data_IF_698571175235
#
_entry.id   IF_698571175235
#
_cell.length_a   1.000
_cell.length_b   1.000
_cell.length_c   1.000
_cell.angle_alpha   90.00
_cell.angle_beta   90.00
_cell.angle_gamma   90.00
#
_symmetry.space_group_name_H-M   'P 1'
#
loop_
_entity.id
_entity.type
_entity.pdbx_description
1 polymer ?
#
# COMPACT_ATOMS: atom_id res chain seq x y z
N UNK A 1 -12.70 -39.81 -5.20
CA UNK A 1 -13.63 -39.22 -6.05
C UNK A 1 -14.18 -38.10 -5.58
N UNK A 2 -14.11 -37.73 -3.85
CA UNK A 2 -15.03 -36.35 -4.05
C UNK A 2 -13.76 -35.35 -3.61
N UNK A 3 -13.02 -35.56 -3.95
CA UNK A 3 -11.63 -34.50 -3.73
C UNK A 3 -12.01 -33.09 -5.14
N UNK A 4 -12.41 -34.18 -6.34
CA UNK A 4 -12.33 -34.18 -7.46
C UNK A 4 -13.40 -32.95 -7.76
N UNK A 5 -14.54 -33.24 -7.05
CA UNK A 5 -15.55 -32.49 -7.45
C UNK A 5 -15.84 -30.90 -6.80
N UNK A 6 -14.84 -31.02 -5.66
CA UNK A 6 -14.42 -29.77 -4.42
C UNK A 6 -14.29 -28.65 -5.26
N UNK A 7 -12.93 -29.53 -6.37
CA UNK A 7 -12.45 -28.43 -7.15
C UNK A 7 -12.86 -27.79 -8.30
N UNK A 8 -14.07 -28.40 -9.04
CA UNK A 8 -14.68 -28.26 -10.26
C UNK A 8 -16.06 -27.20 -10.23
N UNK A 9 -16.79 -27.13 -9.01
CA UNK A 9 -17.91 -26.27 -9.36
C UNK A 9 -17.20 -25.40 -8.68
N UNK A 10 -15.98 -24.94 -7.82
CA UNK A 10 -15.71 -24.02 -7.05
C UNK A 10 -15.07 -22.90 -8.61
N UNK A 11 -14.38 -23.61 -9.22
CA UNK A 11 -14.19 -22.97 -10.24
C UNK A 11 -14.84 -22.76 -10.99
N UNK A 12 -15.92 -23.28 -11.26
CA UNK A 12 -16.94 -22.65 -12.12
C UNK A 12 -17.45 -21.48 -11.57
N UNK A 13 -17.62 -21.23 -10.05
CA UNK A 13 -18.18 -20.51 -8.71
C UNK A 13 -17.64 -19.00 -9.10
N UNK A 14 -16.14 -19.06 -9.03
CA UNK A 14 -15.02 -17.75 -8.66
C UNK A 14 -14.77 -17.38 -10.44
N UNK A 15 -15.09 -18.53 -11.54
CA UNK A 15 -15.50 -17.54 -12.95
C UNK A 15 -16.42 -16.94 -12.85
N UNK A 16 -17.26 -17.29 -12.65
CA UNK A 16 -18.97 -16.29 -12.90
C UNK A 16 -18.36 -15.20 -11.56
N UNK A 17 -18.33 -15.85 -10.52
CA UNK A 17 -17.67 -14.53 -9.76
C UNK A 17 -17.19 -13.28 -10.34
N UNK A 18 -15.92 -13.93 -11.21
CA UNK A 18 -15.53 -12.86 -11.50
C UNK A 18 -15.60 -12.35 -12.97
N UNK A 19 -16.44 -12.91 -13.48
CA UNK A 19 -17.14 -12.45 -14.68
C UNK A 19 -18.44 -11.43 -14.47
N UNK A 20 -18.91 -11.52 -13.28
CA UNK A 20 -19.74 -10.61 -12.31
C UNK A 20 -19.20 -9.37 -11.72
N UNK A 21 -18.68 -9.49 -11.20
CA UNK A 21 -17.82 -8.71 -10.69
C UNK A 21 -16.88 -7.37 -11.68
N UNK A 22 -16.49 -8.47 -12.55
CA UNK A 22 -15.37 -7.10 -13.72
C UNK A 22 -16.43 -6.69 -14.57
N UNK A 23 -18.08 -6.93 -14.50
CA UNK A 23 -19.00 -6.25 -15.45
C UNK A 23 -19.03 -7.01 -16.85
N UNK A 24 -18.23 -8.37 -17.15
CA UNK A 24 -18.42 -8.96 -18.22
C UNK A 24 -20.15 -9.32 -18.46
N UNK A 25 -20.18 -10.12 -17.52
CA UNK A 25 -21.72 -9.97 -17.22
C UNK A 25 -22.38 -8.91 -16.43
N UNK A 26 -23.58 -8.51 -16.90
CA UNK A 26 -24.33 -7.25 -16.43
C UNK A 26 -25.31 -7.80 -15.23
N UNK A 27 -25.50 -6.49 -14.58
CA UNK A 27 -26.51 -6.69 -13.85
C UNK A 27 -27.68 -6.94 -14.78
N UNK A 28 -28.88 -7.29 -14.27
CA UNK A 28 -30.04 -7.90 -15.15
C UNK A 28 -29.71 -8.61 -16.50
N UNK A 29 -28.62 -9.13 -16.45
CA UNK A 29 -28.36 -10.15 -18.04
C UNK A 29 -28.40 -10.89 -17.19
N UNK A 30 -29.90 -12.26 -17.85
CA UNK A 30 -29.72 -13.86 -17.68
C UNK A 30 -28.63 -14.08 -18.48
N UNK A 31 -28.44 -14.84 -16.96
CA UNK A 31 -27.63 -16.59 -17.52
C UNK A 31 -27.41 -17.17 -17.89
N UNK A 32 -26.88 -18.23 -18.99
CA UNK A 32 -27.24 -19.18 -19.28
C UNK A 32 -27.76 -20.75 -18.31
N UNK A 33 -28.68 -21.27 -18.83
CA UNK A 33 -29.35 -22.48 -18.16
C UNK A 33 -28.36 -22.85 -17.36
N UNK A 34 -28.48 -24.22 -16.78
CA UNK A 34 -28.19 -25.18 -15.93
C UNK A 34 -27.52 -25.80 -17.11
N UNK A 35 -28.00 -26.63 -17.90
CA UNK A 35 -27.74 -27.35 -19.07
C UNK A 35 -26.75 -26.52 -20.40
N UNK A 36 -26.68 -25.52 -20.23
CA UNK A 36 -26.24 -24.88 -21.21
C UNK A 36 -24.71 -24.58 -20.51
N UNK A 37 -24.74 -23.64 -19.20
CA UNK A 37 -23.20 -24.24 -18.17
C UNK A 37 -22.86 -25.63 -17.93
N UNK A 38 -23.47 -26.81 -18.30
CA UNK A 38 -23.16 -28.20 -18.09
C UNK A 38 -22.64 -28.67 -19.70
N UNK A 39 -22.93 -28.03 -20.11
CA UNK A 39 -22.20 -28.64 -21.48
C UNK A 39 -20.82 -28.13 -22.09
N UNK A 40 -21.04 -26.62 -21.59
CA UNK A 40 -20.12 -25.76 -21.68
C UNK A 40 -18.97 -25.94 -20.97
N UNK A 41 -18.75 -26.46 -19.67
CA UNK A 41 -17.87 -26.03 -18.75
C UNK A 41 -17.62 -27.90 -18.86
N UNK A 42 -18.16 -28.78 -18.68
CA UNK A 42 -18.05 -29.94 -18.81
C UNK A 42 -18.49 -30.79 -17.70
N UNK A 43 -19.55 -29.96 -17.05
CA UNK A 43 -19.91 -30.51 -15.33
C UNK A 43 -21.02 -31.16 -15.80
N UNK A 44 -21.40 -32.12 -14.25
CA UNK A 44 -22.79 -32.27 -13.61
C UNK A 44 -23.61 -31.36 -13.65
N UNK A 45 -24.98 -31.54 -14.24
CA UNK A 45 -26.43 -30.32 -14.11
C UNK A 45 -26.18 -30.21 -12.37
N UNK A 46 -25.96 -31.25 -11.17
CA UNK A 46 -25.58 -31.18 -10.19
C UNK A 46 -24.60 -30.26 -9.67
N UNK A 47 -23.22 -30.55 -9.87
CA UNK A 47 -22.15 -29.23 -10.03
C UNK A 47 -22.13 -28.04 -9.88
N UNK A 48 -22.96 -27.60 -11.35
CA UNK A 48 -23.56 -26.20 -11.55
C UNK A 48 -23.99 -26.05 -10.86
N UNK A 49 -25.19 -26.53 -10.32
CA UNK A 49 -26.44 -26.51 -9.76
C UNK A 49 -25.97 -25.61 -8.30
N UNK A 50 -25.02 -26.43 -7.46
CA UNK A 50 -24.27 -26.28 -6.53
C UNK A 50 -23.69 -25.27 -6.63
N UNK A 51 -22.59 -25.02 -7.28
CA UNK A 51 -22.26 -23.83 -7.72
C UNK A 51 -23.22 -22.22 -8.13
N UNK A 52 -24.22 -22.55 -8.92
CA UNK A 52 -25.36 -21.28 -8.56
C UNK A 52 -25.90 -21.02 -7.75
N UNK A 53 -26.37 -22.33 -6.76
CA UNK A 53 -26.53 -21.83 -5.81
C UNK A 53 -25.53 -21.17 -4.11
N UNK A 54 -24.28 -21.70 -4.41
CA UNK A 54 -23.66 -21.16 -3.65
C UNK A 54 -23.77 -19.33 -4.12
N UNK A 55 -23.83 -18.91 -5.24
CA UNK A 55 -23.96 -17.31 -6.02
C UNK A 55 -25.34 -16.49 -5.64
N UNK A 56 -26.25 -17.65 -5.79
CA UNK A 56 -27.42 -17.40 -5.28
C UNK A 56 -27.36 -16.35 -3.59
N UNK A 57 -26.88 -17.80 -2.83
CA UNK A 57 -26.60 -17.47 -1.11
C UNK A 57 -25.90 -15.87 -0.96
N UNK A 58 -25.04 -15.82 -2.49
CA UNK A 58 -24.04 -15.07 -1.71
C UNK A 58 -24.67 -13.27 -2.54
N UNK A 59 -25.49 -13.50 -3.12
CA UNK A 59 -26.06 -12.55 -3.66
C UNK A 59 -25.80 -12.04 -4.67
N UNK A 60 -24.88 -13.28 -5.86
CA UNK A 60 -24.58 -12.79 -6.85
C UNK A 60 -25.10 -12.52 -8.19
N UNK A 61 -26.46 -13.44 -7.82
CA UNK A 61 -27.46 -14.30 -8.95
C UNK A 61 -29.10 -14.27 -8.34
N UNK A 62 -29.84 -14.24 -8.90
CA UNK A 62 -30.97 -14.40 -8.69
C UNK A 62 -32.13 -15.13 -9.51
N UNK A 63 -32.60 -16.23 -8.93
CA UNK A 63 -33.63 -17.27 -10.09
C UNK A 63 -35.16 -17.15 -9.74
N UNK A 64 -35.28 -16.95 -11.16
CA UNK A 64 -36.81 -16.40 -10.80
C UNK A 64 -37.75 -17.62 -11.43
N UNK A 65 -38.57 -18.82 -11.14
CA UNK A 65 -39.31 -19.55 -11.54
C UNK A 65 -39.81 -19.24 -13.24
N UNK A 66 -39.22 -20.14 -13.94
CA UNK A 66 -39.95 -20.17 -15.00
C UNK A 66 -38.97 -19.26 -15.68
N UNK A 67 -38.41 -18.15 -15.90
CA UNK A 67 -38.08 -17.00 -16.32
C UNK A 67 -36.16 -17.65 -16.70
N UNK A 68 -35.87 -17.59 -15.67
CA UNK A 68 -34.39 -18.49 -15.36
C UNK A 68 -33.33 -17.68 -14.21
N UNK A 69 -32.17 -17.70 -14.31
CA UNK A 69 -31.28 -16.97 -13.44
C UNK A 69 -30.85 -15.47 -14.37
N UNK A 70 -30.50 -14.56 -13.43
CA UNK A 70 -30.46 -13.14 -13.90
C UNK A 70 -29.26 -12.82 -12.96
N UNK A 71 -28.19 -12.52 -13.34
CA UNK A 71 -27.46 -11.60 -12.61
C UNK A 71 -27.77 -10.28 -11.52
N UNK A 72 -27.67 -10.62 -10.29
CA UNK A 72 -28.52 -9.66 -9.26
C UNK A 72 -28.14 -8.42 -9.26
N UNK A 73 -28.62 -7.41 -9.36
CA UNK A 73 -28.19 -5.64 -9.24
C UNK A 73 -27.15 -5.92 -7.38
N UNK A 74 -26.38 -7.01 -7.69
CA UNK A 74 -25.71 -6.74 -6.13
C UNK A 74 -25.47 -5.36 -5.71
N UNK A 75 -25.13 -4.24 -6.60
CA UNK A 75 -24.37 -3.42 -5.95
C UNK A 75 -25.51 -2.07 -6.09
N UNK A 76 -26.88 -2.21 -6.10
CA UNK A 76 -27.69 -1.31 -6.20
C UNK A 76 -28.53 -1.43 -4.28
N UNK A 77 -27.90 -2.29 -4.01
CA UNK A 77 -27.84 -2.49 -2.39
C UNK A 77 -26.67 -2.04 -1.70
N UNK A 78 -25.54 -1.57 -2.53
CA UNK A 78 -24.67 -1.09 -1.93
C UNK A 78 -23.97 0.15 -1.22
N UNK A 79 -25.19 1.12 -1.81
CA UNK A 79 -24.77 3.02 -1.25
C UNK A 79 -25.71 3.12 0.16
N UNK A 80 -25.14 3.88 0.97
CA UNK A 80 -25.86 3.56 2.04
C UNK A 80 -25.95 2.78 3.30
N UNK A 81 -24.24 1.87 2.93
CA UNK A 81 -23.97 0.96 3.87
C UNK A 81 -23.56 1.70 5.65
N UNK A 82 -23.17 2.91 5.52
CA UNK A 82 -22.36 3.57 6.55
C UNK A 82 -21.23 2.69 6.58
N UNK A 83 -20.63 1.99 5.29
CA UNK A 83 -19.17 1.70 5.80
C UNK A 83 -18.11 2.08 5.23
N UNK A 84 -16.78 2.33 5.28
CA UNK A 84 -16.15 2.90 4.66
C UNK A 84 -14.67 1.95 5.25
N UNK A 85 -13.94 1.13 4.08
CA UNK A 85 -13.06 -0.09 3.98
C UNK A 85 -11.75 1.01 4.23
N UNK A 86 -11.01 0.27 4.96
CA UNK A 86 -9.12 0.80 4.73
C UNK A 86 -8.37 -0.26 4.99
N UNK A 87 -7.71 -0.18 3.64
CA UNK A 87 -6.76 -1.56 3.23
C UNK A 87 -5.29 -0.58 3.53
N UNK A 88 -4.64 -1.52 4.51
CA UNK A 88 -3.10 -0.76 4.44
C UNK A 88 -2.51 -2.27 4.29
N UNK A 89 -1.05 -1.82 4.24
CA UNK A 89 0.13 -3.17 3.97
C UNK A 89 0.39 -3.58 5.58
N UNK A 90 0.28 -2.75 6.43
CA UNK A 90 0.23 -3.35 7.93
C UNK A 90 -0.51 -2.29 8.73
N UNK A 91 -0.74 -2.92 10.10
CA UNK A 91 -1.63 -2.57 11.06
C UNK A 91 -0.92 -2.52 12.43
N UNK A 92 0.32 -3.22 12.80
CA UNK A 92 -0.29 -3.24 14.10
C UNK A 92 1.06 -2.33 14.87
N UNK A 93 2.05 -2.05 13.61
CA UNK A 93 3.02 -1.13 14.06
C UNK A 93 3.74 0.09 12.93
N UNK A 94 4.17 0.77 14.02
CA UNK A 94 5.05 1.47 13.52
C UNK A 94 4.68 2.79 13.16
N UNK A 95 3.73 3.49 11.83
CA UNK A 95 3.26 4.84 11.85
C UNK A 95 1.69 4.28 11.38
N UNK A 96 0.83 3.19 11.51
CA UNK A 96 -0.55 2.72 11.17
C UNK A 96 -1.24 3.03 12.05
N UNK A 97 -1.12 2.87 13.17
CA UNK A 97 -2.14 3.02 14.39
C UNK A 97 -2.37 4.45 14.72
N UNK A 98 -1.27 5.68 13.78
CA UNK A 98 -2.14 6.74 14.70
C UNK A 98 -2.51 7.34 12.75
N UNK A 99 -2.52 6.92 11.94
CA UNK A 99 -2.85 7.15 10.34
C UNK A 99 -4.41 6.60 10.57
N UNK A 100 -4.59 5.42 10.87
CA UNK A 100 -5.81 4.75 11.46
C UNK A 100 -7.34 5.02 11.95
N UNK A 101 -6.23 6.32 13.25
CA UNK A 101 -6.92 7.29 13.89
C UNK A 101 -6.80 8.20 13.40
N UNK A 102 -6.11 9.25 12.77
CA UNK A 102 -6.86 10.21 11.96
C UNK A 102 -7.85 10.02 11.18
N UNK A 103 -7.94 8.42 10.24
CA UNK A 103 -8.85 8.39 9.29
C UNK A 103 -10.29 8.00 10.53
N UNK A 104 -10.08 7.16 11.70
CA UNK A 104 -11.68 6.76 12.03
C UNK A 104 -12.18 8.37 12.82
N UNK A 105 -11.40 8.69 13.41
CA UNK A 105 -12.12 10.51 13.90
C UNK A 105 -12.53 11.30 12.93
N UNK A 106 -12.31 11.36 11.59
CA UNK A 106 -13.25 12.01 10.63
C UNK A 106 -14.46 11.40 10.36
N UNK A 107 -14.37 9.84 9.96
CA UNK A 107 -15.14 9.11 9.24
C UNK A 107 -16.41 8.81 10.66
N UNK A 108 -15.98 8.58 11.56
CA UNK A 108 -16.67 8.00 12.94
C UNK A 108 -17.79 9.47 13.12
N UNK A 109 -17.20 10.95 13.18
CA UNK A 109 -17.80 12.02 13.93
C UNK A 109 -19.03 12.22 12.17
N UNK A 110 -18.79 11.82 10.84
CA UNK A 110 -19.65 11.66 9.91
C UNK A 110 -20.73 10.42 9.56
N UNK A 111 -20.70 9.43 10.70
CA UNK A 111 -21.02 8.42 10.90
C UNK A 111 -21.28 7.50 10.37
N UNK A 112 -19.68 6.90 9.61
CA UNK A 112 -19.54 6.49 8.76
C UNK A 112 -18.50 4.98 10.18
N UNK A 113 -18.62 3.65 9.36
CA UNK A 113 -18.11 2.47 10.23
C UNK A 113 -16.37 2.18 9.41
N UNK A 114 -15.36 1.72 9.83
CA UNK A 114 -14.36 1.36 9.32
C UNK A 114 -14.27 -0.14 9.42
N UNK A 115 -14.36 -0.89 8.12
CA UNK A 115 -13.24 -2.13 7.80
C UNK A 115 -11.92 -2.35 7.58
N UNK A 116 -11.30 -2.50 8.45
CA UNK A 116 -10.13 -2.74 8.59
C UNK A 116 -9.18 -4.17 7.80
N UNK A 117 -8.06 -3.83 6.78
CA UNK A 117 -7.74 -4.99 6.17
C UNK A 117 -6.30 -5.10 5.90
N UNK A 118 -5.72 -6.12 6.34
CA UNK A 118 -4.37 -5.80 6.62
C UNK A 118 -4.01 -6.59 5.34
N UNK A 119 -3.17 -6.34 4.19
CA UNK A 119 -2.46 -7.47 2.89
C UNK A 119 -1.36 -7.75 3.32
N UNK A 120 -0.80 -7.27 4.70
CA UNK A 120 1.28 -7.69 4.85
C UNK A 120 1.78 -6.96 3.44
N UNK A 121 1.45 -6.27 2.52
CA UNK A 121 2.20 -6.10 1.01
C UNK A 121 1.87 -7.40 0.23
N UNK A 122 0.67 -7.95 0.17
CA UNK A 122 0.59 -9.15 -0.36
C UNK A 122 -0.64 -8.24 -1.66
N UNK A 123 -0.15 -8.51 -3.20
CA UNK A 123 -1.53 -8.24 -4.11
C UNK A 123 -1.97 -8.94 -4.63
N UNK A 124 -1.69 -10.65 -3.62
CA UNK A 124 -3.15 -11.44 -3.80
C UNK A 124 -4.19 -11.39 -2.87
N UNK A 125 -3.40 -10.79 -1.59
CA UNK A 125 -4.45 -10.51 -0.56
C UNK A 125 -4.89 -9.40 -0.85
N UNK A 126 -4.31 -8.36 -1.14
CA UNK A 126 -5.44 -7.24 -1.87
C UNK A 126 -6.45 -7.15 -2.45
N UNK A 127 -6.25 -7.77 -3.87
CA UNK A 127 -7.34 -8.34 -4.84
C UNK A 127 -8.31 -9.53 -4.22
N UNK A 128 -7.87 -10.36 -3.44
CA UNK A 128 -9.02 -11.20 -2.16
C UNK A 128 -9.90 -10.28 -1.78
N UNK A 129 -9.34 -9.15 -0.83
CA UNK A 129 -9.86 -8.12 -0.10
C UNK A 129 -10.74 -7.34 -0.72
N UNK A 130 -10.51 -7.11 -2.01
CA UNK A 130 -11.01 -5.68 -2.68
C UNK A 130 -12.63 -6.59 -3.20
N UNK A 131 -12.24 -7.92 -3.74
CA UNK A 131 -13.67 -9.18 -4.20
C UNK A 131 -14.32 -9.22 -3.18
N UNK A 132 -13.99 -9.03 -2.01
CA UNK A 132 -14.71 -9.11 -0.34
C UNK A 132 -15.38 -8.28 -0.15
N UNK A 133 -15.00 -6.99 -0.22
CA UNK A 133 -15.31 -5.69 0.51
C UNK A 133 -16.46 -5.05 -0.64
N UNK A 134 -16.35 -5.37 -2.46
CA UNK A 134 -17.23 -5.19 -3.18
C UNK A 134 -18.20 -5.59 -3.35
N UNK A 135 -18.19 -7.41 -2.49
CA UNK A 135 -19.30 -8.44 -2.50
C UNK A 135 -20.31 -8.01 -0.81
N UNK A 136 -19.78 -7.71 -0.10
CA UNK A 136 -20.08 -7.05 0.91
C UNK A 136 -20.86 -5.59 1.30
N UNK A 137 -20.62 -5.24 -0.13
CA UNK A 137 -20.97 -3.77 -0.40
C UNK A 137 -19.91 -2.03 0.63
N UNK A 138 -19.80 -1.41 0.15
CA UNK A 138 -18.56 -0.49 1.13
C UNK A 138 -19.27 0.88 0.30
N UNK A 139 -19.40 1.71 0.98
CA UNK A 139 -19.32 3.02 0.29
C UNK A 139 -18.65 3.72 -0.13
N UNK A 140 -17.08 3.30 0.27
CA UNK A 140 -15.57 3.95 -0.22
C UNK A 140 -14.59 3.29 0.40
N UNK A 141 -13.66 3.58 -0.34
CA UNK A 141 -12.21 2.89 0.04
C UNK A 141 -11.57 3.99 0.66
N UNK A 142 -10.72 4.04 1.00
CA UNK A 142 -8.54 3.98 1.85
C UNK A 142 -7.83 2.97 1.79
N UNK A 143 -7.31 3.15 0.81
CA UNK A 143 -6.00 1.99 0.05
C UNK A 143 -4.81 2.27 0.47
N UNK A 144 -4.07 1.72 0.85
CA UNK A 144 -2.80 2.11 0.65
C UNK A 144 -2.43 0.84 -0.37
N UNK A 145 -2.03 0.68 -1.63
CA UNK A 145 -1.61 -0.32 -2.61
C UNK A 145 -0.42 -1.25 -1.95
N UNK A 146 -0.38 -2.37 -2.53
CA UNK A 146 0.68 -3.20 -2.14
C UNK A 146 1.81 -3.33 -3.45
N UNK A 147 2.81 -3.23 -3.03
CA UNK A 147 4.09 -3.33 -4.06
C UNK A 147 3.39 -2.19 -5.11
N UNK A 148 3.44 -1.22 -4.75
CA UNK A 148 3.02 0.16 -5.64
C UNK A 148 4.06 0.27 -6.97
N UNK A 149 5.33 -0.29 -7.19
CA UNK A 149 6.28 -0.49 -8.21
C UNK A 149 5.88 -1.56 -9.32
N UNK A 150 5.24 -2.66 -8.69
CA UNK A 150 5.28 -3.99 -9.61
C UNK A 150 3.65 -3.81 -9.98
N UNK A 151 3.58 -3.66 -11.39
CA UNK A 151 2.88 -4.04 -12.61
C UNK A 151 0.99 -4.27 -11.65
N UNK A 152 -0.09 -3.60 -11.51
CA UNK A 152 -1.02 -3.81 -11.07
C UNK A 152 -1.54 -5.45 -11.73
N UNK A 153 -2.24 -6.74 -11.35
CA UNK A 153 -2.33 -7.68 -12.13
C UNK A 153 -4.73 -7.41 -11.88
N UNK A 154 -4.63 -6.87 -10.98
CA UNK A 154 -6.36 -6.84 -10.71
C UNK A 154 -6.77 -5.08 -11.18
N UNK A 155 -6.35 -4.40 -11.95
CA UNK A 155 -6.38 -3.31 -12.36
C UNK A 155 -8.56 -3.26 -12.65
N UNK A 156 -9.14 -4.77 -12.96
CA UNK A 156 -10.04 -4.83 -13.07
C UNK A 156 -11.43 -4.43 -11.70
N UNK A 157 -10.65 -5.15 -10.48
CA UNK A 157 -11.29 -4.70 -9.50
C UNK A 157 -11.39 -3.61 -9.00
N UNK A 158 -10.59 -2.18 -9.43
CA UNK A 158 -10.36 -1.03 -9.57
C UNK A 158 -11.36 -0.35 -10.21
N UNK A 159 -11.24 -1.19 -11.55
CA UNK A 159 -12.36 -0.36 -12.81
C UNK A 159 -14.36 -0.95 -12.58
N UNK A 160 -13.88 -2.12 -11.35
CA UNK A 160 -15.42 -2.28 -11.12
C UNK A 160 -15.39 -1.35 -10.19
N UNK A 161 -15.13 -0.96 -8.90
CA UNK A 161 -15.18 0.35 -7.81
C UNK A 161 -15.55 1.35 -9.17
N UNK A 162 -15.02 2.01 -10.01
CA UNK A 162 -15.25 3.07 -10.88
C UNK A 162 -16.71 3.45 -11.40
N UNK A 163 -17.13 1.72 -11.94
CA UNK A 163 -17.90 1.37 -12.43
C UNK A 163 -19.47 1.67 -11.35
N UNK A 164 -19.16 1.13 -10.66
CA UNK A 164 -20.42 1.19 -9.24
C UNK A 164 -20.21 2.31 -8.24
N UNK A 165 -19.45 3.66 -9.11
CA UNK A 165 -19.13 4.70 -8.19
C UNK A 165 -19.50 4.57 -6.88
N UNK A 166 -18.07 3.42 -6.51
CA UNK A 166 -17.52 3.82 -5.08
C UNK A 166 -16.29 4.19 -5.19
N UNK A 167 -16.05 5.54 -4.47
CA UNK A 167 -15.16 6.08 -4.40
C UNK A 167 -13.81 5.58 -3.55
N UNK A 168 -13.03 5.74 -4.26
CA UNK A 168 -11.66 5.40 -3.64
C UNK A 168 -10.54 6.67 -3.44
N UNK A 169 -9.57 6.25 -2.92
CA UNK A 169 -8.20 6.70 -2.17
C UNK A 169 -7.33 6.15 -2.41
N UNK A 170 -6.29 6.44 -3.04
CA UNK A 170 -4.70 5.98 -2.59
C UNK A 170 -3.84 6.84 -1.79
N UNK A 171 -3.69 5.99 -0.72
CA UNK A 171 -2.86 6.67 0.85
C UNK A 171 -1.08 5.81 0.38
N UNK A 172 -0.16 7.18 0.52
CA UNK A 172 1.31 6.60 0.84
C UNK A 172 2.06 6.25 -0.71
N UNK A 173 1.14 5.63 -1.42
CA UNK A 173 1.49 5.35 -2.98
C UNK A 173 0.16 5.21 -3.72
N UNK A 174 0.81 5.18 -5.05
CA UNK A 174 -0.25 4.60 -6.18
C UNK A 174 0.35 3.72 -7.24
N UNK A 175 -0.38 3.00 -7.92
CA UNK A 175 -0.13 2.07 -8.92
C UNK A 175 0.20 2.98 -10.40
N UNK A 176 1.50 2.61 -10.84
CA UNK A 176 1.95 3.38 -12.07
C UNK A 176 0.70 3.66 -13.52
N UNK A 177 -0.32 2.74 -13.60
CA UNK A 177 -1.13 2.59 -14.18
C UNK A 177 -2.28 3.75 -13.58
N UNK A 178 -2.38 4.13 -12.78
CA UNK A 178 -3.44 5.08 -11.76
C UNK A 178 -3.23 6.13 -11.25
N UNK A 179 -1.94 7.12 -11.84
CA UNK A 179 -1.76 8.24 -11.48
C UNK A 179 -2.93 9.17 -11.17
N UNK A 180 -3.82 8.89 -12.23
CA UNK A 180 -5.12 9.96 -12.79
C UNK A 180 -6.12 10.33 -11.21
N UNK A 181 -5.79 8.91 -10.26
CA UNK A 181 -6.74 8.72 -9.28
C UNK A 181 -6.41 9.64 -8.16
N UNK A 182 -7.25 9.71 -7.49
CA UNK A 182 -7.48 10.20 -6.01
C UNK A 182 -6.62 9.85 -4.84
N UNK A 183 -5.19 10.47 -4.86
CA UNK A 183 -4.30 10.24 -3.81
C UNK A 183 -3.89 11.22 -2.45
N UNK A 184 -3.62 10.91 -1.33
CA UNK A 184 -2.53 11.20 -0.76
C UNK A 184 -1.60 10.91 -0.03
N UNK A 185 -0.34 11.35 -0.77
CA UNK A 185 1.04 11.21 -0.84
C UNK A 185 1.89 12.30 0.27
N UNK A 186 3.00 11.50 0.53
CA UNK A 186 4.58 12.56 1.18
C UNK A 186 4.79 12.72 0.01
N UNK A 187 5.80 14.23 0.07
CA UNK A 187 6.45 14.04 -1.03
C UNK A 187 8.11 13.40 -0.72
N UNK A 188 8.32 12.01 -0.68
CA UNK A 188 9.15 11.34 -0.84
C UNK A 188 10.76 11.10 -1.21
N UNK A 189 10.34 12.07 -2.44
CA UNK A 189 11.75 12.53 -3.22
C UNK A 189 12.48 13.71 -1.95
N UNK A 190 11.59 15.19 -2.08
CA UNK A 190 11.88 16.26 -1.43
C UNK A 190 12.48 15.57 0.33
N UNK A 191 11.86 14.56 1.08
CA UNK A 191 12.44 14.34 1.85
C UNK A 191 13.36 13.47 2.03
N UNK A 192 13.77 12.69 1.48
CA UNK A 192 14.76 12.16 1.14
C UNK A 192 15.97 12.92 0.65
N UNK A 193 15.94 13.48 -0.17
CA UNK A 193 16.96 15.07 -0.64
C UNK A 193 17.23 15.84 0.74
N UNK A 194 16.25 15.99 1.23
CA UNK A 194 16.72 16.75 2.54
C UNK A 194 17.93 16.10 3.93
N UNK A 195 17.42 14.62 3.97
CA UNK A 195 18.44 14.04 4.64
C UNK A 195 19.72 13.35 4.07
N UNK A 196 19.69 13.19 2.44
CA UNK A 196 21.14 13.44 2.05
C UNK A 196 21.70 14.53 2.29
N UNK A 197 21.09 15.72 1.57
CA UNK A 197 21.72 16.81 1.53
C UNK A 197 21.97 17.27 3.33
N UNK A 198 21.45 17.44 4.30
CA UNK A 198 22.03 17.28 5.62
C UNK A 198 23.26 16.57 6.20
N UNK A 199 23.68 15.26 5.13
CA UNK A 199 24.47 14.66 5.52
C UNK A 199 25.89 15.38 4.64
N UNK A 200 25.58 15.51 3.54
CA UNK A 200 26.49 16.15 2.67
C UNK A 200 26.71 17.23 3.06
N UNK A 201 26.73 18.24 3.55
CA UNK A 201 26.47 19.77 4.13
C UNK A 201 27.45 19.56 5.62
N UNK A 202 27.31 18.28 6.22
CA UNK A 202 28.15 17.50 7.32
C UNK A 202 29.59 17.55 7.22
N UNK A 203 29.95 17.89 6.05
CA UNK A 203 30.88 17.34 5.04
C UNK A 203 31.35 15.40 5.02
N UNK A 204 30.44 15.00 5.05
CA UNK A 204 30.14 13.48 4.45
C UNK A 204 30.08 13.12 2.70
N UNK A 205 30.90 12.33 2.47
CA UNK A 205 30.99 12.37 1.08
C UNK A 205 30.76 10.87 0.59
N UNK A 206 31.45 9.88 1.54
CA UNK A 206 30.77 8.27 0.89
C UNK A 206 29.58 7.67 1.37
N UNK A 207 28.74 8.32 0.78
CA UNK A 207 27.30 8.29 1.04
C UNK A 207 26.65 6.86 0.68
N UNK A 208 25.78 6.05 1.32
CA UNK A 208 25.08 4.81 0.82
C UNK A 208 24.15 4.83 0.77
N UNK A 209 22.87 4.21 0.67
CA UNK A 209 21.70 4.48 -0.09
C UNK A 209 20.97 3.08 0.30
N UNK A 210 19.84 2.51 1.12
CA UNK A 210 19.16 1.48 1.38
C UNK A 210 17.65 1.89 1.32
N UNK A 211 17.19 1.43 0.05
CA UNK A 211 15.97 1.62 -0.68
C UNK A 211 15.25 0.10 -0.65
N UNK A 212 13.75 0.54 -0.69
CA UNK A 212 12.66 -0.73 -1.09
C UNK A 212 12.32 -0.58 -2.31
N UNK A 213 12.55 -1.95 -2.96
CA UNK A 213 12.28 -1.98 -4.68
C UNK A 213 11.26 -1.94 -5.19
N UNK A 214 10.13 -2.60 -4.70
CA UNK A 214 8.78 -2.67 -4.60
C UNK A 214 7.72 -2.05 -4.18
N UNK A 215 7.98 -0.73 -3.33
CA UNK A 215 7.34 0.48 -3.57
C UNK A 215 7.77 1.46 -3.80
N UNK A 216 6.70 2.44 -4.21
CA UNK A 216 7.00 3.89 -4.86
C UNK A 216 7.50 4.70 -3.82
N UNK A 217 7.48 4.70 -2.55
CA UNK A 217 8.21 5.30 -1.47
C UNK A 217 9.76 5.30 -2.24
N UNK A 218 9.91 3.53 -1.48
CA UNK A 218 11.73 3.80 -2.10
C UNK A 218 12.16 4.03 -3.38
N UNK A 219 11.45 3.94 -4.58
CA UNK A 219 11.42 4.30 -5.34
C UNK A 219 12.15 6.20 -6.02
N UNK A 220 11.18 7.06 -5.02
CA UNK A 220 11.27 8.23 -4.82
C UNK A 220 11.93 8.83 -3.70
N UNK A 221 11.99 8.16 -2.99
CA UNK A 221 13.29 8.46 -2.03
C UNK A 221 14.85 8.16 -2.65
N UNK A 222 14.86 7.11 -3.45
CA UNK A 222 16.32 7.03 -4.31
C UNK A 222 16.23 8.63 -5.35
N UNK A 223 15.22 8.72 -6.12
CA UNK A 223 15.40 9.88 -6.81
C UNK A 223 15.74 11.31 -6.43
N UNK A 224 15.15 11.11 -4.68
CA UNK A 224 15.74 12.76 -4.05
C UNK A 224 17.37 12.27 -3.19
N UNK A 225 17.68 11.22 -2.90
CA UNK A 225 19.06 10.60 -2.69
C UNK A 225 20.00 10.73 -4.08
N UNK A 226 19.65 10.64 -5.10
CA UNK A 226 20.68 10.90 -6.43
C UNK A 226 20.72 12.29 -6.58
N UNK A 227 19.68 12.80 -6.31
CA UNK A 227 19.43 14.72 -6.83
C UNK A 227 20.45 15.27 -5.60
N UNK A 228 20.19 15.08 -4.75
CA UNK A 228 21.17 15.28 -3.48
C UNK A 228 22.91 15.06 -3.89
N UNK A 229 23.61 13.76 -4.44
CA UNK A 229 24.69 13.42 -4.32
C UNK A 229 24.89 14.37 -5.91
N UNK A 230 23.96 14.67 -7.20
CA UNK A 230 24.31 15.39 -8.16
C UNK A 230 24.78 16.80 -7.75
N UNK A 231 23.48 17.86 -7.08
CA UNK A 231 23.78 18.72 -6.51
C UNK A 231 24.84 19.21 -5.98
N UNK A 232 25.64 18.24 -5.40
CA UNK A 232 27.21 18.36 -4.17
C UNK A 232 28.03 17.65 -5.15
N UNK A 233 28.40 17.23 -6.86
CA UNK A 233 29.08 17.22 -7.20
C UNK A 233 29.47 16.18 -7.19
N UNK A 234 28.65 14.56 -6.38
CA UNK A 234 29.00 13.44 -6.44
C UNK A 234 28.95 12.26 -6.93
N UNK A 235 29.64 11.69 -8.25
CA UNK A 235 29.06 10.47 -8.61
C UNK A 235 28.05 9.77 -8.18
N UNK A 236 27.24 9.39 -8.85
CA UNK A 236 26.10 8.25 -8.37
C UNK A 236 27.07 6.95 -8.69
N UNK A 237 26.85 6.02 -7.56
CA UNK A 237 27.58 5.01 -7.33
C UNK A 237 26.43 3.36 -7.36
N UNK A 238 26.00 2.92 -8.26
CA UNK A 238 25.01 1.84 -7.96
C UNK A 238 25.68 1.16 -6.98
N UNK A 239 27.03 0.32 -6.43
CA UNK A 239 27.39 -0.47 -5.87
C UNK A 239 27.04 0.05 -4.13
N UNK A 240 27.05 1.73 -4.01
CA UNK A 240 26.55 1.57 -2.77
C UNK A 240 25.43 1.73 -2.43
N UNK A 241 24.46 1.46 -3.56
CA UNK A 241 22.82 1.33 -3.58
C UNK A 241 22.46 -0.02 -3.03
N UNK A 242 22.18 0.21 -1.50
CA UNK A 242 21.35 -1.56 -1.52
C UNK A 242 19.48 -1.22 -1.90
N UNK A 243 19.26 -2.21 -2.54
CA UNK A 243 17.84 -2.40 -3.33
C UNK A 243 17.45 -3.95 -1.96
N UNK A 244 16.59 -3.38 -1.31
CA UNK A 244 15.52 -4.60 -0.67
C UNK A 244 14.32 -4.72 -1.06
N UNK A 245 13.33 -5.59 -0.82
CA UNK A 245 11.58 -5.89 -1.20
C UNK A 245 11.63 -6.68 0.27
N UNK A 246 9.87 -6.48 0.60
CA UNK A 246 9.46 -6.91 1.37
C UNK A 246 9.94 -8.26 2.51
N UNK A 247 10.23 -9.01 1.04
CA UNK A 247 10.29 -10.32 1.80
C UNK A 247 11.81 -10.42 2.32
N UNK A 248 12.55 -9.69 1.79
CA UNK A 248 14.19 -9.54 2.67
C UNK A 248 14.63 -8.52 3.76
N UNK A 249 13.29 -7.49 3.92
CA UNK A 249 13.67 -6.05 4.44
C UNK A 249 14.32 -6.55 5.90
N UNK A 250 14.17 -8.07 6.18
CA UNK A 250 14.65 -7.80 8.12
C UNK A 250 16.04 -8.42 7.75
N UNK A 251 16.37 -8.89 6.52
CA UNK A 251 17.78 -9.67 6.64
C UNK A 251 18.96 -8.60 5.81
N UNK A 252 19.00 -8.26 5.04
CA UNK A 252 19.36 -7.82 3.46
C UNK A 252 19.91 -6.24 4.04
N UNK A 253 19.40 -5.82 5.02
CA UNK A 253 20.12 -4.81 5.48
C UNK A 253 21.34 -4.80 6.42
N UNK A 254 21.50 -5.35 7.19
CA UNK A 254 22.09 -5.80 7.86
C UNK A 254 23.63 -6.61 7.50
N UNK A 255 22.34 -7.72 6.64
CA UNK A 255 23.80 -7.92 6.02
C UNK A 255 24.37 -7.66 4.91
N UNK A 256 24.25 -6.93 4.27
CA UNK A 256 24.78 -5.37 2.88
C UNK A 256 25.66 -4.51 4.47
N UNK A 257 25.32 -3.99 5.03
CA UNK A 257 26.27 -3.32 6.43
C UNK A 257 27.67 -4.58 7.14
N UNK A 258 27.18 -5.60 7.12
CA UNK A 258 28.60 -6.51 7.25
C UNK A 258 29.43 -6.78 5.77
N UNK A 259 29.05 -6.94 4.93
CA UNK A 259 29.46 -7.17 3.79
C UNK A 259 30.37 -5.59 3.22
N UNK A 260 29.54 -4.68 3.48
CA UNK A 260 30.44 -3.30 3.50
C UNK A 260 32.21 -2.74 4.53
N UNK A 261 31.58 -3.13 5.57
CA UNK A 261 32.73 -3.46 6.65
C UNK A 261 33.67 -4.80 6.54
N UNK A 262 33.80 -5.57 6.01
CA UNK A 262 34.09 -6.47 5.69
C UNK A 262 35.12 -6.44 4.24
N UNK A 263 34.92 -5.51 3.03
CA UNK A 263 35.54 -5.18 1.79
C UNK A 263 35.92 -3.96 1.62
N UNK A 264 36.42 -3.16 3.01
CA UNK A 264 36.91 -1.97 3.07
C UNK A 264 36.72 -0.68 2.48
N UNK A 265 34.99 -1.07 1.80
CA UNK A 265 34.17 0.11 1.22
C UNK A 265 33.71 0.81 1.86
N UNK A 266 33.88 1.05 3.24
CA UNK A 266 32.54 1.61 4.57
C UNK A 266 32.67 3.09 3.71
N UNK A 267 31.19 3.32 3.86
CA UNK A 267 30.20 4.68 3.89
C UNK A 267 30.94 5.63 4.97
N UNK A 268 31.00 6.90 4.87
CA UNK A 268 31.00 7.55 5.86
C UNK A 268 29.42 8.45 6.13
N UNK A 269 28.41 7.82 5.41
CA UNK A 269 27.29 8.50 5.97
C UNK A 269 25.75 7.32 5.29
N UNK A 270 24.86 6.90 5.88
CA UNK A 270 24.05 6.13 5.09
C UNK A 270 22.53 6.43 5.39
N UNK A 271 21.88 6.49 4.17
CA UNK A 271 20.41 6.81 4.13
C UNK A 271 19.83 5.60 3.73
N UNK A 272 18.86 5.75 5.02
CA UNK A 272 17.89 4.73 4.82
C UNK A 272 16.26 4.87 4.50
N UNK A 273 15.80 3.94 3.71
CA UNK A 273 14.56 4.50 3.38
C UNK A 273 13.46 4.29 5.08
N UNK A 274 13.60 3.87 5.73
CA UNK A 274 13.15 4.42 6.98
C UNK A 274 13.57 4.26 8.11
N UNK A 275 13.09 4.34 9.30
CA UNK A 275 13.80 4.31 10.93
C UNK A 275 13.65 2.90 11.45
N UNK A 276 13.15 1.84 10.79
CA UNK A 276 12.63 0.76 11.19
C UNK A 276 14.37 -0.06 10.59
N UNK A 277 14.24 0.69 9.18
CA UNK A 277 15.77 0.33 8.57
C UNK A 277 17.12 0.35 9.05
N UNK A 278 17.07 2.13 9.52
CA UNK A 278 17.92 2.92 10.10
C UNK A 278 18.37 1.80 11.53
N UNK A 279 17.41 1.43 12.11
CA UNK A 279 17.82 0.78 13.62
C UNK A 279 18.61 -0.26 12.92
N UNK A 280 17.89 -1.02 12.43
CA UNK A 280 18.82 -2.50 11.97
C UNK A 280 20.00 -2.33 11.06
N UNK A 281 20.55 -0.82 10.57
CA UNK A 281 21.90 -0.54 9.91
C UNK A 281 22.59 -0.53 11.24
N UNK A 282 21.91 0.52 11.85
CA UNK A 282 22.59 0.86 13.28
C UNK A 282 22.95 -0.31 14.30
N UNK A 283 22.24 -1.06 14.83
CA UNK A 283 22.45 -2.23 15.38
C UNK A 283 23.46 -3.15 14.93
N UNK A 284 23.73 -3.52 13.52
CA UNK A 284 25.20 -4.26 12.78
C UNK A 284 26.05 -3.21 12.65
N UNK A 285 25.82 -2.01 12.42
CA UNK A 285 27.16 -1.32 12.75
C UNK A 285 27.95 -1.26 14.41
N UNK A 286 26.95 -1.31 15.24
CA UNK A 286 27.63 -1.01 16.65
C UNK A 286 28.07 -2.60 16.52
N UNK A 287 27.56 -4.12 16.35
CA UNK A 287 27.46 -4.83 16.41
C UNK A 287 29.44 -5.57 15.33
N UNK A 288 29.88 -4.59 14.63
CA UNK A 288 30.70 -4.55 13.74
C UNK A 288 31.77 -3.48 13.92
N UNK A 289 31.79 -2.97 15.77
CA UNK A 289 32.51 -1.88 16.29
C UNK A 289 32.59 -0.14 15.64
N UNK A 290 31.42 -0.18 14.84
CA UNK A 290 31.12 0.81 14.30
C UNK A 290 30.59 2.37 15.08
N UNK A 291 31.29 3.24 15.52
CA UNK A 291 30.47 4.71 16.20
C UNK A 291 29.91 5.48 15.24
N UNK A 292 28.37 5.44 15.64
CA UNK A 292 27.69 6.18 15.31
C UNK A 292 27.33 7.98 16.16
N UNK A 293 27.72 8.47 15.59
CA UNK A 293 27.64 9.01 14.44
C UNK A 293 28.98 9.28 13.59
N UNK A 294 30.27 8.98 14.22
CA UNK A 294 31.65 9.67 14.52
C UNK A 294 32.35 8.51 13.42
N UNK A 295 32.20 7.61 13.14
CA UNK A 295 32.67 7.06 11.85
C UNK A 295 31.78 6.84 11.04
N UNK A 296 30.01 6.54 10.95
CA UNK A 296 29.29 6.67 10.04
C UNK A 296 27.83 7.27 10.57
N UNK A 297 27.38 8.16 9.94
CA UNK A 297 26.37 9.15 10.03
C UNK A 297 24.59 8.10 9.44
N UNK A 298 23.77 7.86 10.07
CA UNK A 298 22.79 7.66 9.76
C UNK A 298 21.88 8.35 9.59
N UNK A 299 20.74 7.97 8.63
CA UNK A 299 19.43 8.63 8.99
C UNK A 299 18.56 7.97 8.67
N UNK A 300 17.28 8.06 8.89
CA UNK A 300 15.96 7.25 8.67
C UNK A 300 15.02 8.18 8.24
N UNK A 301 13.61 7.84 8.25
CA UNK A 301 12.08 8.06 7.50
C UNK A 301 11.26 7.83 8.52
N UNK A 302 10.39 8.87 8.33
CA UNK A 302 8.85 8.71 9.03
C UNK A 302 8.89 9.27 10.33
N UNK A 303 10.03 9.52 11.67
CA UNK A 303 10.09 10.36 12.58
C UNK A 303 9.36 9.21 13.61
N UNK A 304 9.16 8.19 13.77
CA UNK A 304 8.63 6.89 14.44
C UNK A 304 8.87 6.87 16.21
N UNK A 305 8.32 6.17 16.39
CA UNK A 305 8.54 5.41 17.90
C UNK A 305 10.05 4.87 17.36
N UNK A 306 10.93 4.72 16.51
CA UNK A 306 11.77 4.44 16.78
C UNK A 306 13.21 5.58 16.44
N UNK A 307 12.84 6.16 15.73
CA UNK A 307 13.49 7.47 15.71
C UNK A 307 13.76 8.49 17.14
N UNK A 308 13.09 8.22 18.14
CA UNK A 308 12.86 8.58 19.15
C UNK A 308 13.78 8.06 20.86
N UNK A 309 14.45 6.52 20.08
CA UNK A 309 15.20 5.79 21.24
C UNK A 309 16.93 6.23 21.15
N UNK A 310 17.74 5.94 21.79
CA UNK A 310 18.87 6.31 22.20
C UNK A 310 18.94 7.77 21.88
N UNK A 311 19.88 7.78 21.05
CA UNK A 311 20.63 8.72 20.77
C UNK A 311 19.67 9.79 19.91
N UNK A 312 19.05 8.96 19.25
CA UNK A 312 17.73 9.35 18.52
C UNK A 312 18.54 9.75 16.69
N UNK A 313 17.15 8.84 16.07
CA UNK A 313 17.69 9.02 14.55
C UNK A 313 17.33 10.22 13.68
N UNK A 314 18.10 10.92 13.19
CA UNK A 314 17.75 11.55 12.08
C UNK A 314 16.80 11.34 11.32
N UNK A 315 15.71 12.33 10.96
CA UNK A 315 14.99 11.49 10.00
C UNK A 315 13.76 12.37 9.52
N UNK A 316 12.95 12.44 8.29
CA UNK A 316 12.25 13.34 7.65
C UNK A 316 10.55 12.77 8.48
N UNK A 317 9.86 14.32 9.24
CA UNK A 317 8.73 14.02 9.64
C UNK A 317 7.41 13.24 8.64
N UNK A 318 6.80 12.29 9.16
CA UNK A 318 5.47 11.79 8.54
C UNK A 318 4.25 12.00 9.60
N UNK A 319 3.37 13.24 8.90
CA UNK A 319 2.26 13.26 10.16
C UNK A 319 0.94 12.13 10.03
N UNK A 320 1.35 10.89 10.24
CA UNK A 320 0.37 10.09 10.16
C UNK A 320 -1.42 10.06 10.46
N UNK A 321 -1.36 10.40 11.71
CA UNK A 321 -2.57 11.27 11.88
C UNK A 321 -3.44 12.28 10.78
N UNK A 322 -2.41 13.22 10.74
CA UNK A 322 -2.71 14.36 9.67
C UNK A 322 -3.03 13.67 8.27
N UNK A 323 -2.51 12.90 7.65
CA UNK A 323 -2.73 11.88 6.43
C UNK A 323 -3.63 11.47 6.38
N UNK A 324 -4.47 10.61 7.46
CA UNK A 324 -5.50 9.93 7.64
C UNK A 324 -6.43 10.43 7.84
N UNK A 325 -6.48 11.88 8.83
CA UNK A 325 -7.98 13.17 8.13
C UNK A 325 -7.79 13.17 6.87
N UNK A 326 -6.50 13.78 6.14
CA UNK A 326 -6.83 14.29 4.83
C UNK A 326 -7.64 13.42 3.93
N UNK A 327 -7.02 11.74 3.96
CA UNK A 327 -6.81 11.48 3.08
C UNK A 327 -8.71 10.80 2.93
N UNK A 328 -9.11 10.93 4.53
CA UNK A 328 -11.15 10.49 4.83
C UNK A 328 -11.84 11.98 4.34
N UNK A 329 -11.52 12.76 5.00
CA UNK A 329 -11.97 14.37 3.69
C UNK A 329 -12.38 14.05 2.51
N UNK A 330 -11.07 14.12 1.64
CA UNK A 330 -10.96 13.63 0.58
C UNK A 330 -11.86 12.37 0.30
N UNK A 331 -12.38 11.43 0.67
CA UNK A 331 -13.20 10.53 0.59
C UNK A 331 -14.46 11.03 0.81
N UNK A 332 -14.82 11.68 1.83
CA UNK A 332 -15.94 12.36 2.40
C UNK A 332 -16.58 13.30 1.13
N UNK A 333 -15.54 14.03 0.46
CA UNK A 333 -16.23 15.22 -0.55
C UNK A 333 -16.24 14.13 -1.83
N UNK A 334 -15.64 12.75 -2.36
CA UNK A 334 -16.02 12.55 -3.03
C UNK A 334 -17.06 11.90 -3.01
N UNK A 335 -17.77 11.17 -1.72
CA UNK A 335 -19.07 11.01 -1.33
C UNK A 335 -20.29 12.00 -1.59
N UNK A 336 -19.96 13.21 -1.44
CA UNK A 336 -20.89 14.20 -1.68
C UNK A 336 -21.23 15.10 -3.08
N UNK A 337 -20.19 14.28 -3.69
CA UNK A 337 -20.40 14.21 -5.49
C UNK A 337 -19.33 15.62 -5.68
N UNK A 338 -18.50 16.39 -4.73
CA UNK A 338 -17.42 17.37 -5.34
C UNK A 338 -16.48 17.06 -6.07
N UNK A 339 -16.40 17.62 -7.17
CA UNK A 339 -15.49 17.44 -8.50
C UNK A 339 -14.18 17.59 -7.92
N UNK A 340 -13.04 16.60 -8.37
CA UNK A 340 -11.96 16.63 -8.02
C UNK A 340 -10.96 18.28 -8.11
N UNK A 341 -11.68 18.96 -9.11
CA UNK A 341 -11.35 20.38 -9.34
C UNK A 341 -11.45 21.47 -8.12
N UNK A 342 -12.43 20.90 -7.56
CA UNK A 342 -13.09 21.68 -6.27
C UNK A 342 -12.70 21.45 -5.09
N UNK A 343 -11.85 20.34 -5.29
CA UNK A 343 -11.38 19.55 -3.57
C UNK A 343 -10.48 20.52 -3.22
N UNK A 344 -10.61 21.33 -1.98
CA UNK A 344 -9.48 21.90 -1.02
C UNK A 344 -8.83 20.87 -0.33
N UNK A 345 -8.36 19.05 -0.20
CA UNK A 345 -7.49 18.98 0.37
C UNK A 345 -6.38 18.65 -0.29
N UNK A 346 -5.55 19.43 0.43
CA UNK A 346 -3.93 19.30 0.13
C UNK A 346 -3.47 17.67 -0.58
N UNK A 347 -3.13 17.00 -1.47
CA UNK A 347 -3.09 15.89 -2.03
C UNK A 347 -1.36 15.86 -2.18
N UNK A 348 -0.43 16.22 -1.66
CA UNK A 348 1.06 16.41 -1.40
C UNK A 348 1.55 16.66 -0.03
N UNK A 349 1.56 16.00 0.92
CA UNK A 349 2.59 16.59 2.35
C UNK A 349 4.15 16.96 1.93
N UNK A 350 4.24 18.18 2.23
CA UNK A 350 5.83 18.29 2.49
C UNK A 350 6.21 18.02 3.66
N UNK A 351 7.72 17.55 3.70
CA UNK A 351 8.65 16.59 4.22
C UNK A 351 9.45 17.65 5.00
N UNK A 352 9.54 17.51 6.67
CA UNK A 352 10.56 17.93 7.03
C UNK A 352 11.81 17.25 7.82
N UNK A 353 12.34 17.94 7.89
CA UNK A 353 13.96 17.09 8.80
C UNK A 353 14.35 17.70 10.05
N UNK A 354 14.75 16.61 11.28
CA UNK A 354 14.72 16.78 12.15
C UNK A 354 15.91 16.06 12.59
N UNK A 355 17.14 16.71 13.04
CA UNK A 355 18.10 16.25 13.03
C UNK A 355 18.34 15.30 14.22
N UNK A 356 18.92 14.70 14.88
CA UNK A 356 19.61 14.19 15.99
C UNK A 356 20.80 13.56 16.25
N UNK A 357 21.50 12.86 16.92
CA UNK A 357 21.93 11.94 17.64
C UNK A 357 22.76 11.32 16.04
N UNK A 358 22.38 10.31 15.73
CA UNK A 358 22.67 9.13 14.82
C UNK A 358 23.15 10.00 13.69
N UNK A 359 23.46 11.73 13.04
CA UNK A 359 24.10 12.32 12.08
C UNK A 359 24.99 13.20 13.08
N UNK A 360 24.91 13.52 13.75
CA UNK A 360 25.32 15.38 14.25
C UNK A 360 25.83 14.28 15.91
N UNK A 361 27.07 15.15 16.00
CA UNK A 361 27.84 15.18 17.75
C UNK A 361 26.97 15.67 18.35
N UNK A 362 25.95 15.03 19.28
CA UNK A 362 25.41 16.07 20.52
C UNK A 362 26.38 16.16 21.29
N UNK A 363 26.98 17.72 21.17
CA UNK A 363 27.53 18.00 22.09
C UNK A 363 27.47 18.17 23.66
N UNK A 364 28.02 17.88 24.28
CA UNK A 364 28.24 17.31 25.80
C UNK A 364 28.16 18.82 26.39
#
# INVERSE_FOLDING_TARGET
MAENGKAKYYALMEEMKTDILSGKIRPGEKLPSENQLSVRYGLSRHTVRKALGILAGDGYIESFQGKGTFCADVLRQIHGTGNIAVVTTYISDYIFPRLIQGIDEVLSDNGYSIILKNTGNSRQKEARFLEELISKGIDGLIIEPSKSEVLCRHVSLYETLDKYQIPYIFIQGLYTEMQEKPHILMDDAGGSYLVTKHLLDSGRRNIAGFFKADDRQGIERHKGYVKALQEHEIAYDPDKVVWFHTEDRRKKPALMVRNMVRQNSFPDGIVCYNDQIAVQVMEELERQGKKIPEDVAVTGYDNSLYARQGQGITTITHPQEKLGEMAAKLLLEKLSGVPDEESKVERLIRPELIVRGSSVKTGI
#
